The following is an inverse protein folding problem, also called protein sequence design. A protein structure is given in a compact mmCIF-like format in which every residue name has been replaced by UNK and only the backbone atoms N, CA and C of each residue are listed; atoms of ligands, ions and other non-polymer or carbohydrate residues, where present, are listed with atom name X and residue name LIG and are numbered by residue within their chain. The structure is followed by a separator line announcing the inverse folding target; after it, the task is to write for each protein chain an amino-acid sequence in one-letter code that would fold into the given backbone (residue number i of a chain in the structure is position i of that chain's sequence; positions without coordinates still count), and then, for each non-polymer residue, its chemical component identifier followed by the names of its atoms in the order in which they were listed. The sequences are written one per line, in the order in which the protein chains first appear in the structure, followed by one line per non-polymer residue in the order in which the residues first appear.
data_IF_181264443073
#
_entry.id   IF_181264443073
#
_cell.length_a   1.000
_cell.length_b   1.000
_cell.length_c   1.000
_cell.angle_alpha   90.00
_cell.angle_beta   90.00
_cell.angle_gamma   90.00
#
_symmetry.space_group_name_H-M   'P 1'
#
loop_
_entity.id
_entity.type
_entity.pdbx_description
1 polymer ?
#
# COMPACT_ATOMS: atom_id res chain seq x y z
N UNK A 1 -1.09 -9.48 6.78
CA UNK A 1 0.24 -9.45 6.61
C UNK A 1 0.19 -9.00 5.04
N UNK A 2 -0.36 -9.49 4.50
CA UNK A 2 -0.20 -9.70 2.80
C UNK A 2 -0.97 -8.32 2.04
N UNK A 3 -1.24 -7.71 2.96
CA UNK A 3 -1.77 -6.55 2.01
C UNK A 3 -0.84 -5.29 1.96
N UNK A 4 -0.67 -5.20 3.56
CA UNK A 4 0.64 -4.49 3.95
C UNK A 4 1.79 -3.75 2.89
N UNK A 5 1.83 -2.28 2.16
CA UNK A 5 3.42 -2.49 1.67
C UNK A 5 3.26 -0.90 1.19
N UNK A 6 3.87 -0.41 0.68
CA UNK A 6 3.84 0.91 0.04
C UNK A 6 3.10 1.34 -0.16
N UNK A 7 1.64 0.70 -0.32
CA UNK A 7 0.52 1.39 -1.00
C UNK A 7 0.12 1.89 0.45
N UNK A 8 0.39 1.78 1.57
CA UNK A 8 -0.28 2.30 2.98
C UNK A 8 1.05 3.07 3.75
N UNK A 9 1.99 3.06 3.19
CA UNK A 9 3.17 4.00 4.27
C UNK A 9 3.73 4.93 2.87
N UNK A 10 2.84 5.06 1.83
CA UNK A 10 3.74 6.07 1.28
C UNK A 10 1.84 6.66 0.07
N UNK A 11 1.64 5.77 -0.60
CA UNK A 11 0.77 5.81 -1.49
C UNK A 11 -0.62 6.72 -0.30
N UNK A 12 -0.87 6.01 0.46
CA UNK A 12 -2.16 6.48 1.17
C UNK A 12 -1.99 7.93 1.59
N UNK A 13 -0.81 8.56 2.38
CA UNK A 13 -0.15 9.59 2.82
C UNK A 13 -0.76 10.68 1.87
N UNK A 14 0.22 10.34 0.74
CA UNK A 14 0.19 11.18 -0.38
C UNK A 14 -1.74 11.32 -1.30
N UNK A 15 -2.07 10.27 -1.06
CA UNK A 15 -3.88 10.86 -1.63
C UNK A 15 -4.31 11.27 -0.99
N UNK A 16 -3.93 11.27 0.66
CA UNK A 16 -4.84 11.96 1.25
C UNK A 16 -4.28 13.66 1.80
N UNK A 17 -3.28 13.91 1.00
CA UNK A 17 -2.32 15.14 1.12
C UNK A 17 -3.47 15.53 -0.58
N UNK A 18 -2.81 15.15 -2.03
CA UNK A 18 -4.40 15.87 -2.54
C UNK A 18 -5.15 15.86 -2.72
N UNK A 19 -6.03 14.96 -1.98
CA UNK A 19 -7.80 14.92 -2.22
C UNK A 19 -8.21 15.26 -0.75
N UNK A 20 -7.86 16.81 0.13
CA UNK A 20 -8.35 17.64 0.86
C UNK A 20 -8.40 16.79 2.56
N UNK A 21 -7.37 16.08 2.93
CA UNK A 21 -7.38 15.31 4.01
C UNK A 21 -8.18 14.59 4.73
N UNK A 22 -8.67 15.24 5.28
CA UNK A 22 -9.69 14.21 6.52
C UNK A 22 -11.02 14.04 5.90
N UNK A 23 -11.05 14.45 5.11
CA UNK A 23 -12.52 13.56 3.97
C UNK A 23 -12.13 12.98 3.16
N UNK A 24 -10.63 12.97 2.55
CA UNK A 24 -10.44 11.97 2.03
C UNK A 24 -10.67 10.62 2.74
N UNK A 25 -10.33 10.66 3.84
CA UNK A 25 -10.03 9.23 4.94
C UNK A 25 -11.70 8.91 5.70
N UNK A 26 -12.40 9.55 5.35
CA UNK A 26 -13.80 9.36 6.27
C UNK A 26 -14.38 8.45 4.99
N UNK A 27 -13.81 9.23 3.71
CA UNK A 27 -15.04 8.19 2.58
C UNK A 27 -13.93 7.23 2.49
N UNK A 28 -12.47 6.84 2.30
CA UNK A 28 -11.81 5.85 2.32
C UNK A 28 -12.23 4.95 3.16
N UNK A 29 -12.78 5.08 4.12
CA UNK A 29 -13.04 4.09 5.45
C UNK A 29 -14.31 3.57 4.90
N UNK A 30 -15.04 4.64 4.67
CA UNK A 30 -16.53 4.31 4.03
C UNK A 30 -16.29 3.38 2.94
N UNK A 31 -15.48 3.22 2.29
CA UNK A 31 -15.73 2.06 1.04
C UNK A 31 -14.84 1.07 1.09
N UNK A 32 -13.77 1.11 2.25
CA UNK A 32 -13.28 0.10 2.78
C UNK A 32 -14.34 -0.97 3.65
N UNK A 33 -14.98 -0.52 4.32
CA UNK A 33 -16.38 -1.41 4.89
C UNK A 33 -17.26 -1.21 4.50
N UNK A 34 -17.62 -0.81 2.96
CA UNK A 34 -18.91 -1.25 2.26
C UNK A 34 -18.77 -2.26 1.08
N UNK A 35 -17.31 -2.06 0.62
CA UNK A 35 -17.11 -2.73 -0.67
C UNK A 35 -15.47 -3.19 -0.38
N UNK A 36 -14.70 -2.95 0.72
CA UNK A 36 -13.22 -3.40 1.03
C UNK A 36 -13.20 -4.70 1.16
N UNK A 37 -14.20 -4.91 2.30
CA UNK A 37 -14.18 -6.13 3.16
C UNK A 37 -14.95 -7.01 2.13
N UNK A 38 -16.60 -6.89 1.82
CA UNK A 38 -17.41 -7.78 1.35
C UNK A 38 -16.57 -8.22 0.01
N UNK A 39 -15.25 -7.40 -0.91
CA UNK A 39 -15.02 -8.17 -2.03
C UNK A 39 -13.79 -8.91 -1.86
N UNK A 40 -12.77 -8.63 -0.29
CA UNK A 40 -11.76 -9.42 0.35
C UNK A 40 -12.58 -10.59 0.65
N UNK A 41 -13.57 -10.67 1.06
CA UNK A 41 -14.37 -12.18 1.79
C UNK A 41 -14.51 -12.90 0.34
N UNK A 42 -15.19 -12.43 -0.80
CA UNK A 42 -15.42 -12.86 -2.08
C UNK A 42 -14.14 -13.53 -2.64
N UNK A 43 -13.39 -12.88 -2.54
CA UNK A 43 -11.70 -12.91 -3.32
C UNK A 43 -11.24 -14.54 -2.38
N UNK A 44 -11.27 -14.53 -0.84
CA UNK A 44 -11.09 -15.42 -0.31
C UNK A 44 -11.63 -16.77 -0.41
N UNK A 45 -13.11 -16.60 -0.40
CA UNK A 45 -13.99 -17.76 -0.93
C UNK A 45 -13.82 -18.30 -2.10
N UNK A 46 -14.08 -17.47 -3.17
CA UNK A 46 -13.08 -18.41 -4.51
C UNK A 46 -11.54 -18.94 -4.43
N UNK A 47 -10.83 -18.15 -3.65
CA UNK A 47 -9.48 -18.81 -3.74
C UNK A 47 -9.73 -20.37 -2.51
N UNK A 48 -10.80 -20.34 -1.59
CA UNK A 48 -10.81 -21.57 -0.99
C UNK A 48 -11.93 -22.55 -1.28
N UNK A 49 -12.41 -22.42 -2.06
CA UNK A 49 -12.93 -23.00 -3.13
C UNK A 49 -12.74 -23.37 -4.00
N UNK A 50 -11.88 -23.41 -5.01
CA UNK A 50 -10.80 -23.72 -5.48
C UNK A 50 -9.70 -24.00 -5.90
N UNK A 51 -9.40 -23.66 -4.50
CA UNK A 51 -7.79 -24.72 -4.06
C UNK A 51 -6.83 -24.42 -5.50
N UNK A 52 -7.11 -23.51 -6.60
CA UNK A 52 -5.98 -23.30 -7.52
C UNK A 52 -5.57 -21.64 -8.10
N UNK A 53 -4.57 -21.36 -8.26
CA UNK A 53 -4.02 -20.28 -8.94
C UNK A 53 -5.20 -19.52 -9.44
N UNK A 54 -5.28 -18.05 -9.74
CA UNK A 54 -6.03 -16.86 -9.79
C UNK A 54 -6.64 -17.24 -11.02
N UNK A 55 -5.86 -17.71 -12.48
CA UNK A 55 -6.14 -17.75 -13.93
C UNK A 55 -7.05 -19.11 -13.88
N UNK A 56 -6.73 -20.22 -12.81
CA UNK A 56 -7.34 -21.45 -12.78
C UNK A 56 -8.61 -21.69 -12.52
N UNK A 57 -9.12 -20.65 -11.34
CA UNK A 57 -9.94 -20.79 -10.06
C UNK A 57 -10.81 -20.40 -10.09
N UNK A 58 -10.98 -19.12 -11.34
CA UNK A 58 -12.18 -19.03 -12.30
C UNK A 58 -12.98 -19.93 -12.82
N UNK A 59 -12.08 -20.55 -14.07
CA UNK A 59 -12.45 -21.61 -14.80
C UNK A 59 -12.54 -23.14 -13.90
N UNK A 60 -12.30 -23.20 -12.74
CA UNK A 60 -13.13 -24.29 -11.79
C UNK A 60 -14.26 -24.65 -11.79
N UNK A 61 -14.50 -22.98 -10.96
CA UNK A 61 -15.75 -22.94 -10.46
C UNK A 61 -16.82 -22.03 -11.53
N UNK A 62 -16.25 -22.15 -12.63
CA UNK A 62 -17.50 -21.63 -13.50
C UNK A 62 -18.45 -22.95 -14.06
N UNK A 63 -19.98 -22.07 -14.90
CA UNK A 63 -20.53 -23.27 -14.98
C UNK A 63 -20.99 -23.23 -15.93
N UNK A 64 -20.86 -24.82 -17.60
CA UNK A 64 -20.74 -24.30 -18.44
C UNK A 64 -21.65 -23.09 -19.18
N UNK A 65 -20.94 -22.77 -19.91
CA UNK A 65 -21.33 -21.75 -21.23
C UNK A 65 -21.20 -20.45 -20.49
N UNK A 66 -20.71 -20.15 -19.04
CA UNK A 66 -19.87 -18.99 -18.14
C UNK A 66 -18.51 -18.80 -19.18
N UNK A 67 -17.73 -17.51 -18.61
CA UNK A 67 -16.57 -17.05 -19.21
C UNK A 67 -15.88 -16.17 -18.25
N UNK A 68 -16.30 -17.00 -16.83
CA UNK A 68 -15.24 -16.45 -15.78
C UNK A 68 -13.88 -16.54 -15.35
N UNK A 69 -13.34 -17.45 -16.69
CA UNK A 69 -11.87 -17.94 -16.49
C UNK A 69 -11.46 -16.57 -17.40
N UNK A 70 -11.80 -15.98 -18.54
CA UNK A 70 -11.60 -14.30 -18.91
C UNK A 70 -10.91 -13.38 -17.55
N UNK A 71 -11.57 -13.28 -17.12
CA UNK A 71 -11.27 -12.56 -15.73
C UNK A 71 -10.02 -13.04 -14.81
N UNK A 72 -9.84 -14.76 -14.80
CA UNK A 72 -8.45 -14.86 -14.21
C UNK A 72 -7.27 -14.63 -15.32
N UNK A 73 -7.36 -14.26 -16.53
CA UNK A 73 -6.50 -13.76 -17.64
C UNK A 73 -6.24 -11.94 -17.28
N UNK A 74 -7.31 -11.32 -17.36
CA UNK A 74 -7.37 -10.02 -17.34
C UNK A 74 -6.27 -9.74 -15.65
N UNK A 75 -6.77 -10.90 -14.25
CA UNK A 75 -5.80 -10.40 -13.32
C UNK A 75 -4.29 -10.37 -13.38
N UNK A 76 -4.12 -11.89 -13.60
CA UNK A 76 -2.73 -11.88 -14.02
C UNK A 76 -2.05 -10.79 -15.10
N UNK A 77 -2.68 -10.10 -15.95
CA UNK A 77 -2.07 -9.49 -16.77
C UNK A 77 -2.13 -8.32 -15.99
N UNK A 78 -3.12 -7.40 -15.01
CA UNK A 78 -3.33 -6.63 -13.98
C UNK A 78 -1.88 -6.50 -12.57
N UNK A 79 -1.60 -8.04 -12.67
CA UNK A 79 -0.30 -8.13 -11.71
C UNK A 79 0.92 -8.03 -12.53
N UNK A 80 1.26 -8.35 -13.86
CA UNK A 80 2.29 -7.97 -14.29
C UNK A 80 2.90 -6.07 -14.37
N UNK A 81 1.47 -5.74 -14.99
CA UNK A 81 1.26 -4.22 -15.27
C UNK A 81 2.05 -3.34 -13.73
N UNK A 82 1.25 -4.21 -12.44
CA UNK A 82 1.76 -4.12 -10.97
C UNK A 82 2.89 -4.21 -10.94
N UNK A 83 3.51 -5.31 -11.22
CA UNK A 83 5.06 -5.73 -10.64
C UNK A 83 5.82 -4.91 -11.41
N UNK A 84 5.61 -4.39 -12.62
CA UNK A 84 6.24 -3.41 -12.93
C UNK A 84 6.58 -1.88 -12.56
N UNK A 85 5.34 -1.62 -12.18
CA UNK A 85 5.62 -0.44 -11.18
C UNK A 85 6.48 -0.58 -9.79
N UNK A 86 5.50 -1.96 -8.75
CA UNK A 86 6.37 -2.06 -7.99
C UNK A 86 7.74 -2.15 -7.65
N UNK A 87 8.12 -2.88 -8.89
CA UNK A 87 9.50 -3.64 -8.61
C UNK A 87 10.60 -2.16 -8.85
N UNK A 88 10.13 -1.04 -9.47
CA UNK A 88 10.62 0.23 -9.89
C UNK A 88 10.64 0.66 -8.29
N UNK A 89 9.65 1.28 -7.86
CA UNK A 89 9.15 1.89 -6.94
C UNK A 89 10.04 1.31 -5.26
N UNK A 90 10.12 0.14 -5.70
CA UNK A 90 10.99 -0.70 -4.45
C UNK A 90 12.16 -0.48 -4.73
N UNK A 91 12.92 -0.26 -5.87
CA UNK A 91 14.47 -0.19 -6.25
C UNK A 91 14.60 1.30 -5.34
N UNK A 92 13.35 2.27 -5.84
CA UNK A 92 13.69 3.99 -4.93
C UNK A 92 14.18 3.96 -4.22
N UNK A 93 13.24 3.09 -2.82
CA UNK A 93 12.90 2.74 -1.95
C UNK A 93 14.85 1.96 -1.25
N UNK A 94 15.06 0.97 -1.61
CA UNK A 94 16.84 0.33 -1.63
C UNK A 94 17.45 1.68 -1.64
N UNK A 95 17.22 2.39 -2.93
CA UNK A 95 18.65 3.09 -3.18
C UNK A 95 18.28 4.59 -2.33
N UNK A 96 17.53 4.56 -1.80
CA UNK A 96 17.26 5.47 -0.13
C UNK A 96 17.63 5.51 0.90
N UNK A 97 17.46 3.93 1.40
CA UNK A 97 17.71 3.62 2.35
C UNK A 97 19.49 3.20 2.53
N UNK A 98 19.85 2.87 1.54
CA UNK A 98 21.55 2.90 1.24
C UNK A 98 22.28 4.07 1.39
N UNK A 99 21.18 5.48 0.68
CA UNK A 99 22.05 6.68 0.85
C UNK A 99 21.58 7.40 2.31
N UNK A 100 20.95 6.66 3.39
CA UNK A 100 20.27 7.06 4.52
C UNK A 100 21.45 6.84 5.20
N UNK A 101 21.77 5.47 5.32
CA UNK A 101 22.83 4.40 6.11
C UNK A 101 24.15 5.11 5.68
N UNK A 102 24.75 5.70 4.41
CA UNK A 102 25.73 6.59 4.44
C UNK A 102 26.04 7.72 4.51
N UNK A 103 25.09 8.26 5.22
CA UNK A 103 24.87 9.84 5.64
C UNK A 103 25.23 10.65 4.09
N UNK A 104 24.74 10.30 2.74
CA UNK A 104 24.37 10.83 2.18
C UNK A 104 23.23 12.41 1.63
N UNK A 105 21.93 12.55 2.87
CA UNK A 105 20.94 13.17 3.03
C UNK A 105 21.44 14.43 4.91
N UNK A 106 22.58 14.14 5.16
CA UNK A 106 22.78 14.60 6.62
C UNK A 106 23.31 15.76 5.60
N UNK A 107 22.95 17.11 6.71
CA UNK A 107 22.50 18.48 6.51
C UNK A 107 22.09 19.27 4.92
N UNK A 108 21.48 18.40 4.17
CA UNK A 108 20.71 18.66 2.79
C UNK A 108 19.08 19.29 3.58
N UNK A 109 18.86 20.53 2.95
CA UNK A 109 17.14 21.13 2.78
C UNK A 109 16.41 20.25 2.02
N UNK A 110 15.32 20.48 2.08
CA UNK A 110 14.30 19.42 1.31
C UNK A 110 14.25 19.42 -0.40
N UNK A 111 15.18 20.98 -0.91
CA UNK A 111 15.10 20.87 -2.33
C UNK A 111 16.36 20.08 -2.54
N UNK A 112 17.54 20.56 -1.79
CA UNK A 112 18.51 19.62 -2.08
C UNK A 112 18.30 17.99 -2.06
N UNK A 113 16.90 17.46 -1.74
CA UNK A 113 17.19 16.06 -1.19
C UNK A 113 16.12 15.98 -2.16
N UNK A 114 15.05 16.70 -2.76
CA UNK A 114 14.49 16.85 -4.31
C UNK A 114 15.25 16.45 -5.91
N UNK A 115 16.43 17.73 -5.14
CA UNK A 115 17.10 17.03 -6.51
C UNK A 115 18.52 16.04 -6.68
N UNK A 116 18.13 15.49 -5.08
CA UNK A 116 19.05 14.36 -5.25
C UNK A 116 18.44 12.68 -5.88
N UNK A 117 16.66 13.36 -5.69
CA UNK A 117 15.39 12.08 -5.88
C UNK A 117 15.78 12.24 -7.73
N UNK A 118 16.16 13.79 -8.24
CA UNK A 118 15.80 13.97 -9.88
C UNK A 118 17.15 13.28 -10.25
N UNK A 119 18.20 13.43 -9.81
CA UNK A 119 19.90 12.71 -10.00
C UNK A 119 19.61 11.16 -10.15
N UNK A 120 18.44 10.55 -9.03
CA UNK A 120 18.47 9.22 -9.25
C UNK A 120 17.86 8.62 -10.29
N UNK A 121 16.12 9.54 -10.48
CA UNK A 121 15.28 9.16 -11.52
C UNK A 121 16.29 9.75 -12.84
N UNK A 122 17.36 10.41 -12.73
CA UNK A 122 18.23 10.51 -14.40
C UNK A 122 19.47 9.41 -14.47
N UNK A 123 19.42 8.68 -13.88
CA UNK A 123 20.72 7.40 -13.99
C UNK A 123 19.91 5.83 -13.97
N UNK A 124 20.15 5.29 -15.12
CA UNK A 124 19.33 4.42 -15.39
C UNK A 124 20.41 2.79 -14.78
N UNK A 125 20.99 3.21 -14.92
CA UNK A 125 22.22 1.93 -14.08
C UNK A 125 21.36 1.88 -12.62
N UNK A 126 21.51 3.08 -11.66
CA UNK A 126 21.28 3.01 -10.17
C UNK A 126 19.48 2.60 -10.19
N UNK A 127 18.81 2.97 -11.09
CA UNK A 127 17.47 2.26 -11.38
C UNK A 127 17.50 1.00 -11.81
N UNK A 128 18.25 0.44 -12.77
CA UNK A 128 18.14 -0.90 -13.37
C UNK A 128 18.68 -1.89 -11.95
N UNK A 129 20.01 -1.77 -11.47
CA UNK A 129 20.12 -2.15 -10.72
C UNK A 129 19.85 -2.88 -9.40
N UNK A 130 19.43 -1.61 -8.83
CA UNK A 130 18.40 -1.21 -7.59
C UNK A 130 17.02 -2.62 -7.42
N UNK A 131 16.46 -2.22 -8.97
CA UNK A 131 14.97 -3.10 -9.55
C UNK A 131 15.28 -4.80 -9.63
N UNK A 132 16.88 -4.94 -10.28
CA UNK A 132 17.11 -5.96 -10.32
C UNK A 132 17.38 -6.82 -8.80
N UNK A 133 18.40 -5.92 -7.58
CA UNK A 133 18.72 -6.61 -6.44
C UNK A 133 17.40 -6.97 -5.99
N UNK A 134 16.27 -6.09 -5.82
CA UNK A 134 15.46 -6.13 -5.19
C UNK A 134 14.12 -7.26 -6.06
N UNK A 135 14.29 -7.49 -7.37
CA UNK A 135 13.53 -8.61 -7.87
C UNK A 135 14.50 -9.80 -7.87
N UNK A 136 15.75 -9.96 -7.63
CA UNK A 136 15.97 -11.35 -7.35
C UNK A 136 15.84 -11.75 -5.94
N UNK A 137 16.67 -10.98 -4.95
CA UNK A 137 15.93 -11.44 -3.77
C UNK A 137 14.54 -11.50 -4.01
N UNK A 138 13.13 -11.09 -3.89
CA UNK A 138 11.86 -11.31 -4.39
C UNK A 138 11.48 -13.01 -4.85
N UNK A 139 12.30 -13.21 -5.64
CA UNK A 139 12.21 -14.52 -6.56
C UNK A 139 13.20 -15.55 -5.68
N UNK A 140 14.42 -15.59 -5.26
CA UNK A 140 14.80 -16.37 -4.22
C UNK A 140 13.90 -16.46 -2.26
N UNK A 141 13.15 -15.54 -1.93
CA UNK A 141 12.11 -15.63 -0.79
C UNK A 141 11.24 -16.68 -1.66
N UNK A 142 10.60 -16.74 -2.67
CA UNK A 142 9.56 -16.99 -3.52
C UNK A 142 10.07 -18.61 -3.94
N UNK A 143 11.38 -18.94 -3.79
CA UNK A 143 11.74 -20.51 -4.40
C UNK A 143 11.77 -20.84 -2.96
N UNK A 144 11.76 -20.55 -1.67
CA UNK A 144 11.63 -21.51 -0.73
C UNK A 144 10.00 -21.96 -0.22
N UNK A 145 9.55 -21.33 -1.20
CA UNK A 145 7.97 -21.70 -0.77
C UNK A 145 7.18 -20.51 0.40
N UNK A 146 5.77 -20.66 -0.21
CA UNK A 146 4.82 -19.79 0.66
C UNK A 146 5.35 -19.67 1.99
N UNK A 147 4.50 -20.79 2.84
CA UNK A 147 4.94 -20.93 4.54
C UNK A 147 6.24 -20.77 4.99
N UNK A 148 7.84 -21.43 4.43
CA UNK A 148 8.53 -21.42 5.00
C UNK A 148 9.49 -20.01 4.26
N UNK A 149 8.89 -19.40 2.97
CA UNK A 149 9.87 -17.97 2.66
C UNK A 149 9.13 -17.07 3.02
N UNK A 150 7.87 -17.05 2.01
CA UNK A 150 7.03 -15.70 2.53
C UNK A 150 6.80 -15.35 3.52
N UNK A 151 6.07 -16.19 4.29
CA UNK A 151 5.01 -15.94 5.32
C UNK A 151 6.35 -15.55 6.68
N UNK A 152 7.61 -16.21 7.17
CA UNK A 152 8.20 -16.34 7.53
C UNK A 152 9.05 -14.57 7.62
N UNK A 153 9.48 -14.56 6.20
CA UNK A 153 10.46 -12.84 6.62
C UNK A 153 9.18 -12.06 6.54
N UNK A 154 7.73 -12.12 5.82
CA UNK A 154 7.27 -10.93 6.05
C UNK A 154 6.87 -10.73 7.50
N UNK A 155 5.93 -11.76 8.07
CA UNK A 155 6.09 -11.87 9.65
C UNK A 155 7.27 -11.17 10.31
N UNK A 156 8.67 -11.48 10.26
CA UNK A 156 9.69 -10.28 10.67
C UNK A 156 9.88 -9.24 10.11
N UNK A 157 9.18 -8.84 9.30
CA UNK A 157 9.37 -7.16 8.47
C UNK A 157 8.43 -6.63 9.18
N UNK A 158 7.15 -7.12 8.95
CA UNK A 158 6.09 -6.63 9.70
C UNK A 158 6.08 -6.39 11.08
N UNK A 159 6.84 -7.06 12.09
CA UNK A 159 6.75 -7.21 13.41
C UNK A 159 7.77 -5.63 13.68
N UNK A 160 8.98 -5.57 12.53
CA UNK A 160 10.00 -5.00 12.60
C UNK A 160 8.97 -3.29 12.20
N UNK A 161 8.60 -3.25 11.45
CA UNK A 161 7.74 -2.16 10.77
C UNK A 161 6.78 -1.94 11.60
N UNK A 162 5.86 -2.74 12.20
CA UNK A 162 4.92 -2.10 13.37
C UNK A 162 6.06 -1.35 14.42
N UNK A 163 6.75 -1.67 15.32
CA UNK A 163 7.39 -1.29 16.05
C UNK A 163 8.24 0.18 15.62
N UNK A 164 8.55 0.01 14.46
CA UNK A 164 9.12 1.66 13.91
C UNK A 164 8.14 2.39 13.68
N UNK A 165 6.82 2.19 12.97
CA UNK A 165 5.93 3.07 12.64
C UNK A 165 5.57 3.33 14.01
N UNK A 166 4.98 2.78 15.31
CA UNK A 166 4.59 3.28 16.52
C UNK A 166 5.74 4.38 17.40
N UNK A 167 6.82 3.81 17.24
CA UNK A 167 7.89 4.52 17.66
C UNK A 167 7.97 6.15 17.11
N UNK A 168 7.54 6.06 15.65
CA UNK A 168 7.81 7.29 14.89
C UNK A 168 6.26 8.12 14.99
N UNK A 169 5.27 7.06 14.98
CA UNK A 169 4.27 7.99 15.20
C UNK A 169 3.82 8.63 16.89
N UNK A 170 4.24 8.53 18.05
CA UNK A 170 4.85 8.70 18.94
C UNK A 170 5.48 10.16 19.20
N UNK A 171 6.71 9.90 18.35
CA UNK A 171 7.73 10.96 18.15
C UNK A 171 7.13 12.18 17.08
N UNK A 172 5.96 12.03 16.31
CA UNK A 172 5.70 12.94 15.79
C UNK A 172 4.77 13.82 16.28
N UNK A 173 3.72 13.47 17.43
CA UNK A 173 2.88 13.94 18.58
C UNK A 173 3.87 15.28 19.14
N UNK A 174 5.46 15.26 19.11
CA UNK A 174 5.93 15.98 19.86
C UNK A 174 7.07 17.43 18.67
N UNK A 175 6.46 17.19 17.59
CA UNK A 175 6.85 17.96 16.94
C UNK A 175 5.81 19.00 16.55
N UNK A 176 6.81 20.64 16.38
CA UNK A 176 6.15 21.96 16.14
C UNK A 176 4.49 22.17 15.49
N UNK A 177 4.75 21.24 14.41
CA UNK A 177 3.71 21.07 13.97
C UNK A 177 2.54 19.46 13.57
N UNK A 178 2.55 19.38 15.03
CA UNK A 178 2.04 18.08 15.23
C UNK A 178 0.09 18.04 15.36
N UNK A 179 -0.43 19.59 15.83
CA UNK A 179 -1.86 20.35 16.28
C UNK A 179 -2.30 20.27 14.67
N UNK A 180 -1.64 20.72 13.77
CA UNK A 180 -2.05 21.39 12.50
C UNK A 180 -2.25 20.05 11.71
N UNK A 181 -1.05 19.37 11.39
CA UNK A 181 -1.01 17.97 10.76
C UNK A 181 -1.90 17.16 10.98
N UNK A 182 -2.48 17.02 12.39
CA UNK A 182 -3.35 15.85 12.80
C UNK A 182 -4.85 16.58 12.40
N UNK A 183 -4.96 17.83 12.65
CA UNK A 183 -6.21 18.92 12.51
C UNK A 183 -6.71 18.44 10.89
N UNK A 184 -5.30 18.74 9.86
CA UNK A 184 -5.63 18.62 8.54
C UNK A 184 -5.99 16.88 8.50
N UNK A 185 -5.30 15.81 8.87
CA UNK A 185 -5.63 14.58 8.69
C UNK A 185 -6.98 13.86 8.85
N UNK A 186 -7.23 14.32 10.14
CA UNK A 186 -8.33 13.96 11.19
C UNK A 186 -9.59 14.37 11.07
N UNK A 187 -9.65 15.93 10.93
CA UNK A 187 -10.80 16.55 11.02
C UNK A 187 -11.42 17.22 9.47
N UNK A 188 -12.22 15.99 8.94
CA UNK A 188 -12.90 16.93 8.02
C UNK A 188 -13.28 18.15 7.56
N UNK A 189 -13.00 18.79 6.05
CA UNK A 189 -12.88 20.51 6.04
C UNK A 189 -13.30 19.91 4.94
N UNK A 190 -14.72 21.31 4.52
CA UNK A 190 -15.78 21.15 3.74
C UNK A 190 -15.43 22.01 2.97
N UNK A 191 -14.29 23.14 3.28
CA UNK A 191 -13.48 23.82 2.18
C UNK A 191 -12.74 23.24 1.23
N UNK A 192 -12.50 22.07 1.74
CA UNK A 192 -11.53 21.01 0.68
C UNK A 192 -12.37 20.31 0.04
N UNK A 193 -13.33 20.53 0.12
CA UNK A 193 -14.83 19.56 -1.05
C UNK A 193 -14.66 20.86 -2.27
N UNK A 194 -14.88 21.85 -2.24
CA UNK A 194 -14.76 23.06 -2.84
C UNK A 194 -13.91 23.27 -4.13
N UNK A 195 -12.49 23.02 -3.23
CA UNK A 195 -11.36 23.35 -3.84
C UNK A 195 -10.57 22.15 -4.72
N UNK A 196 -11.14 20.84 -4.20
CA UNK A 196 -10.66 19.44 -5.02
C UNK A 196 -11.77 18.78 -5.87
N UNK A 197 -13.37 19.12 -5.68
CA UNK A 197 -14.14 18.51 -6.28
C UNK A 197 -14.91 17.37 -5.26
N UNK A 198 -16.13 17.47 -5.06
CA UNK A 198 -16.70 16.05 -3.93
C UNK A 198 -16.43 14.39 -5.18
N UNK A 199 -16.65 14.74 -6.48
CA UNK A 199 -16.61 13.45 -7.05
C UNK A 199 -15.08 12.72 -7.45
N UNK A 200 -14.20 14.33 -7.89
CA UNK A 200 -12.78 13.72 -7.55
C UNK A 200 -11.99 13.18 -6.06
N UNK A 201 -12.55 13.68 -4.96
CA UNK A 201 -12.07 12.73 -4.06
C UNK A 201 -13.21 11.26 -3.37
N UNK A 202 -14.45 11.26 -3.74
CA UNK A 202 -15.12 10.41 -3.62
C UNK A 202 -14.47 9.02 -4.66
N UNK A 203 -13.83 9.74 -5.94
CA UNK A 203 -13.23 8.12 -7.28
C UNK A 203 -11.91 8.13 -6.10
N UNK A 204 -10.79 8.71 -5.83
CA UNK A 204 -9.70 8.60 -5.58
C UNK A 204 -10.13 7.43 -4.27
N UNK A 205 -11.27 7.89 -3.19
CA UNK A 205 -10.91 7.53 -2.18
C UNK A 205 -11.17 5.85 -2.21
N UNK A 206 -12.34 5.91 -3.35
CA UNK A 206 -12.69 4.39 -3.72
C UNK A 206 -11.96 3.44 -4.12
N UNK A 207 -10.95 4.28 -5.39
CA UNK A 207 -9.48 3.61 -6.23
C UNK A 207 -8.86 3.25 -4.94
N UNK A 208 -8.69 3.90 -3.81
CA UNK A 208 -7.30 3.84 -2.75
C UNK A 208 -7.73 2.48 -1.83
N UNK A 209 -9.14 2.63 -1.36
CA UNK A 209 -9.78 1.34 -1.09
C UNK A 209 -9.37 -0.18 -1.30
N UNK A 210 -9.60 -0.08 -2.86
CA UNK A 210 -9.65 -1.00 -4.08
C UNK A 210 -7.73 -1.73 -4.20
N UNK A 211 -7.00 -0.61 -4.15
CA UNK A 211 -5.47 -0.42 -4.21
C UNK A 211 -4.60 -0.94 -2.92
N UNK A 212 -5.40 -0.68 -1.83
CA UNK A 212 -4.51 -1.46 -0.56
C UNK A 212 -4.67 -2.10 -0.40
N UNK A 213 -5.84 -2.71 -0.49
CA UNK A 213 -6.61 -4.23 -0.11
C UNK A 213 -6.06 -5.10 -1.47
N UNK A 214 -5.44 -4.80 -2.50
CA UNK A 214 -4.88 -5.66 -3.33
C UNK A 214 -6.20 -6.31 -4.18
N UNK A 215 -6.83 -5.87 -4.45
CA UNK A 215 -9.15 -6.59 -4.82
C UNK A 215 -8.80 -6.31 -6.12
N UNK A 216 -9.21 -7.55 -7.10
CA UNK A 216 -9.22 -7.48 -8.41
C UNK A 216 -8.20 -8.40 -9.05
N UNK A 217 -6.96 -8.21 -8.62
CA UNK A 217 -5.96 -8.57 -9.33
C UNK A 217 -6.04 -10.29 -8.79
N UNK A 218 -5.99 -10.79 -7.81
CA UNK A 218 -6.46 -12.30 -7.51
C UNK A 218 -5.72 -12.67 -6.48
N UNK A 219 -4.28 -11.44 -6.35
CA UNK A 219 -3.71 -11.68 -5.29
C UNK A 219 -4.10 -12.34 -3.67
N UNK A 220 -5.66 -12.10 -3.18
CA UNK A 220 -5.84 -12.37 -2.15
C UNK A 220 -6.64 -13.80 -2.26
N UNK A 221 -7.19 -14.02 -3.51
CA UNK A 221 -7.52 -15.41 -3.88
C UNK A 221 -6.35 -16.33 -3.76
N UNK A 222 -5.05 -16.01 -3.82
CA UNK A 222 -3.88 -17.09 -4.03
C UNK A 222 -4.12 -17.32 -2.17
N UNK A 223 -4.24 -16.06 -1.97
CA UNK A 223 -4.15 -16.63 -0.06
C UNK A 223 -5.31 -17.19 0.11
N UNK A 224 -5.98 -17.27 0.05
CA UNK A 224 -7.58 -17.55 0.01
C UNK A 224 -7.19 -19.24 -0.16
N UNK A 225 -6.98 -19.46 -1.01
CA UNK A 225 -6.45 -21.22 -1.35
C UNK A 225 -5.70 -21.87 -0.33
N UNK A 226 -5.18 -20.94 0.14
CA UNK A 226 -4.45 -21.64 1.71
C UNK A 226 -5.21 -21.76 2.90
N UNK A 227 -6.05 -21.09 2.54
CA UNK A 227 -7.15 -20.95 4.16
C UNK A 227 -7.85 -22.50 4.29
N UNK A 228 -7.64 -23.33 5.70
CA UNK A 228 -8.45 -24.50 6.45
C UNK A 228 -9.76 -23.62 6.10
N UNK A 229 -10.44 -24.88 5.98
CA UNK A 229 -12.37 -24.69 6.13
C UNK A 229 -12.84 -24.23 7.69
N UNK A 230 -11.92 -24.52 8.62
CA UNK A 230 -12.28 -23.92 9.79
C UNK A 230 -12.28 -22.61 9.99
N UNK A 231 -11.57 -21.78 9.12
CA UNK A 231 -11.89 -20.31 9.39
C UNK A 231 -13.02 -19.57 9.01
N UNK A 232 -13.73 -18.14 9.49
CA UNK A 232 -14.24 -17.49 9.26
C UNK A 232 -13.69 -16.79 7.95
N UNK A 233 -14.06 -16.76 6.58
CA UNK A 233 -13.96 -15.79 5.60
C UNK A 233 -14.17 -14.48 6.49
N UNK A 234 -15.40 -14.15 6.28
CA UNK A 234 -15.32 -12.65 6.83
C UNK A 234 -14.49 -12.27 8.08
N UNK A 235 -14.27 -12.94 9.03
CA UNK A 235 -13.06 -13.01 10.26
C UNK A 235 -11.59 -12.39 9.80
N UNK A 236 -11.73 -13.32 8.80
CA UNK A 236 -9.92 -12.96 7.54
C UNK A 236 -10.11 -12.24 7.29
N UNK A 237 -11.20 -11.36 6.28
CA UNK A 237 -10.98 -10.32 6.05
C UNK A 237 -11.28 -9.05 6.64
N UNK A 238 -11.79 -9.15 7.48
CA UNK A 238 -12.14 -8.25 8.77
C UNK A 238 -10.16 -7.47 8.78
N UNK A 239 -10.10 -9.16 9.51
CA UNK A 239 -8.98 -8.97 10.41
C UNK A 239 -7.79 -8.19 9.21
N UNK A 240 -7.68 -8.67 7.91
CA UNK A 240 -6.78 -8.14 7.23
C UNK A 240 -7.16 -6.73 6.73
N UNK A 241 -8.16 -6.41 6.46
CA UNK A 241 -8.63 -5.08 6.47
C UNK A 241 -8.09 -4.03 7.54
N UNK A 242 -8.58 -4.41 8.82
CA UNK A 242 -8.27 -3.71 9.87
C UNK A 242 -6.62 -3.41 10.31
N UNK A 243 -5.77 -4.56 9.92
CA UNK A 243 -4.26 -4.12 9.71
C UNK A 243 -3.75 -3.73 8.88
N UNK A 244 -4.54 -3.52 7.73
CA UNK A 244 -4.25 -2.74 6.77
C UNK A 244 -4.30 -0.88 6.68
N UNK A 245 -5.62 -0.77 7.16
CA UNK A 245 -6.05 0.45 7.60
C UNK A 245 -4.94 1.13 8.97
N UNK A 246 -4.97 0.51 9.73
CA UNK A 246 -3.92 0.26 11.30
C UNK A 246 -2.89 1.22 10.74
N UNK A 247 -2.06 0.47 9.31
CA UNK A 247 -0.76 0.73 9.33
C UNK A 247 -1.31 2.36 8.45
N UNK A 248 -2.15 2.29 7.50
CA UNK A 248 -2.45 3.37 6.38
C UNK A 248 -2.56 4.58 7.16
N UNK A 249 -3.15 4.66 8.23
CA UNK A 249 -3.52 5.85 9.76
C UNK A 249 -2.37 5.88 10.18
N UNK A 250 -1.78 4.91 10.76
CA UNK A 250 -0.57 5.62 11.71
C UNK A 250 0.81 6.08 10.39
N UNK A 251 0.83 5.65 8.92
CA UNK A 251 1.46 6.32 8.39
C UNK A 251 1.36 7.80 8.07
N UNK A 252 -0.04 8.00 8.21
CA UNK A 252 -0.95 9.60 8.24
C UNK A 252 -0.23 10.47 9.52
N UNK A 253 -0.63 9.71 10.42
CA UNK A 253 -0.24 9.99 12.12
C UNK A 253 1.67 10.70 12.35
N UNK A 254 2.53 9.89 11.19
CA UNK A 254 3.66 10.31 11.08
C UNK A 254 4.12 11.36 10.29
N UNK A 255 3.77 11.18 9.17
CA UNK A 255 3.58 12.16 7.34
C UNK A 255 3.70 13.84 7.94
N UNK A 256 2.05 13.57 8.43
CA UNK A 256 1.25 15.16 8.62
C UNK A 256 1.78 15.88 9.37
N UNK A 257 2.18 15.58 10.34
CA UNK A 257 2.71 16.36 11.65
C UNK A 257 4.51 16.85 11.28
N UNK A 258 5.01 15.89 10.67
CA UNK A 258 6.67 16.64 9.70
C UNK A 258 6.16 17.07 8.68
N UNK A 259 5.18 16.85 7.80
CA UNK A 259 5.11 17.57 6.74
C UNK A 259 4.83 19.15 7.39
N UNK A 260 3.86 19.44 8.37
CA UNK A 260 3.87 20.88 8.53
C UNK A 260 4.59 21.31 9.64
N UNK A 261 5.57 20.44 10.57
CA UNK A 261 6.43 21.14 11.03
C UNK A 261 8.01 21.20 10.20
N UNK A 262 7.91 21.08 9.19
CA UNK A 262 8.96 21.08 8.04
C UNK A 262 8.61 22.25 6.85
N UNK A 263 7.11 22.65 7.15
CA UNK A 263 7.04 23.57 5.71
C UNK A 263 6.97 23.04 4.49
N UNK A 264 6.70 21.29 4.97
CA UNK A 264 6.71 20.65 3.18
C UNK A 264 4.92 20.62 2.90
N UNK A 265 4.96 20.95 1.85
CA UNK A 265 3.71 20.82 0.51
C UNK A 265 3.13 19.02 1.60
N UNK A 266 1.73 18.76 2.00
CA UNK A 266 1.18 17.37 2.17
C UNK A 266 0.80 16.28 0.62
N UNK A 267 1.02 17.41 -0.63
CA UNK A 267 0.77 16.74 -1.84
C UNK A 267 2.33 16.53 -2.28
N UNK A 268 2.94 16.71 -1.85
CA UNK A 268 4.49 16.67 -2.64
C UNK A 268 5.20 15.18 -3.45
N UNK A 269 4.37 14.34 -3.35
CA UNK A 269 4.73 13.25 -4.16
C UNK A 269 5.72 12.63 -3.51
N UNK A 270 6.80 12.68 -4.34
CA UNK A 270 8.10 11.48 -3.82
C UNK A 270 8.51 12.47 -3.46
N UNK A 271 8.46 13.59 -3.10
CA UNK A 271 9.41 14.31 -1.61
C UNK A 271 8.99 13.56 -0.21
N UNK A 272 7.18 12.77 -0.12
CA UNK A 272 6.99 12.52 1.43
C UNK A 272 8.11 11.15 1.39
N UNK A 273 9.15 10.85 0.46
CA UNK A 273 9.83 9.68 0.86
C UNK A 273 11.19 10.14 1.14
#
# INVERSE_FOLDING_TARGET
VSAIGIGNVWKFPYMVGNNGGGIFVLFYLLFLAIMGVPILSMELAIGRGSKKSTVRAYGELEKKGQKWHIHGYVALIGNYLLMMFYTVVAGWMLYYFYSFLIGKFSGLTGDAVTGKFNEMLSSPSILVITMLIITIAGFLICSVGLQNGVERVTKVMMIVLMVIMIFLAVYSFTMPGAKEGLKFYLVPDMQQIEQVGLFHIITNAMSQAFFTLSLGIGAMLIFGSYLNGGKSLLGEAVSIAALDTFVAITAGLIIFPACFSYNVQPDSGPKLI
#
